data_IF_311872869222
#
_entry.id   IF_311872869222
#
_cell.length_a   1.000
_cell.length_b   1.000
_cell.length_c   1.000
_cell.angle_alpha   90.00
_cell.angle_beta   90.00
_cell.angle_gamma   90.00
#
_symmetry.space_group_name_H-M   'P 1'
#
loop_
_entity.id
_entity.type
_entity.pdbx_description
1 polymer ?
#
# COMPACT_ATOMS: atom_id res chain seq x y z
N UNK A 1 22.23 -8.51 -13.46
CA UNK A 1 20.99 -8.11 -11.71
C UNK A 1 20.70 -9.29 -11.15
N UNK A 2 21.28 -9.58 -9.75
CA UNK A 2 20.43 -10.10 -8.85
C UNK A 2 19.43 -10.20 -8.46
N UNK A 3 19.02 -11.46 -9.24
CA UNK A 3 17.43 -11.95 -8.75
C UNK A 3 17.33 -11.67 -7.45
N UNK A 4 16.29 -11.29 -6.88
CA UNK A 4 15.88 -11.32 -5.17
C UNK A 4 15.01 -12.57 -5.29
N UNK A 5 15.10 -13.34 -4.23
CA UNK A 5 14.88 -14.73 -3.58
C UNK A 5 13.48 -14.69 -3.66
N UNK A 6 12.37 -15.66 -4.00
CA UNK A 6 11.28 -15.62 -4.09
C UNK A 6 10.97 -16.00 -2.89
N UNK A 7 12.10 -17.19 -1.99
CA UNK A 7 11.92 -17.40 -0.68
C UNK A 7 11.89 -16.40 -0.25
N UNK A 8 13.18 -15.25 -0.13
CA UNK A 8 13.23 -14.15 0.77
C UNK A 8 11.98 -12.83 0.86
N UNK A 9 11.72 -13.09 -0.28
CA UNK A 9 10.28 -12.28 -0.37
C UNK A 9 8.57 -12.71 0.34
N UNK A 10 8.57 -13.89 0.05
CA UNK A 10 7.79 -14.58 0.73
C UNK A 10 7.46 -15.10 2.02
N UNK A 11 8.70 -14.72 2.99
CA UNK A 11 9.61 -15.09 4.16
C UNK A 11 9.29 -13.54 4.88
N UNK A 12 9.29 -12.58 4.10
CA UNK A 12 9.40 -10.66 4.58
C UNK A 12 8.18 -10.94 4.41
N UNK A 13 6.62 -10.91 3.62
CA UNK A 13 5.87 -10.95 3.19
C UNK A 13 4.96 -11.49 4.46
N UNK A 14 5.80 -12.57 5.11
CA UNK A 14 4.90 -13.12 6.41
C UNK A 14 4.90 -12.66 7.59
N UNK A 15 6.28 -12.10 7.63
CA UNK A 15 6.64 -11.14 8.94
C UNK A 15 6.24 -9.96 8.75
N UNK A 16 5.91 -9.20 7.62
CA UNK A 16 4.76 -8.30 7.50
C UNK A 16 3.67 -8.62 7.69
N UNK A 17 3.03 -9.78 7.34
CA UNK A 17 1.42 -9.34 7.74
C UNK A 17 1.35 -10.11 9.36
N UNK A 18 2.51 -10.45 9.68
CA UNK A 18 2.41 -11.05 11.14
C UNK A 18 2.34 -9.52 12.26
N UNK A 19 2.83 -8.56 11.79
CA UNK A 19 2.93 -7.50 12.22
C UNK A 19 2.29 -6.13 11.62
N UNK A 20 1.22 -6.33 10.85
CA UNK A 20 0.31 -5.45 10.04
C UNK A 20 -0.70 -5.15 11.65
N UNK A 21 -0.57 -3.00 11.23
CA UNK A 21 -1.20 -2.48 12.38
C UNK A 21 -2.98 -2.94 12.36
N UNK A 22 -3.28 -2.43 13.33
CA UNK A 22 -4.84 -2.38 13.45
C UNK A 22 -5.45 -1.92 12.35
N UNK A 23 -4.94 -0.82 11.93
CA UNK A 23 -5.40 0.31 10.94
C UNK A 23 -5.79 -0.31 9.41
N UNK A 24 -4.07 -1.26 9.55
CA UNK A 24 -4.39 -2.26 7.88
C UNK A 24 -5.38 -3.04 8.07
N UNK A 25 -5.52 -4.24 8.96
CA UNK A 25 -6.42 -5.10 8.95
C UNK A 25 -7.95 -4.50 8.59
N UNK A 26 -8.22 -2.83 9.40
CA UNK A 26 -9.44 -2.49 9.19
C UNK A 26 -9.67 -1.99 7.80
N UNK A 27 -8.49 -1.27 7.32
CA UNK A 27 -9.11 -1.06 5.41
C UNK A 27 -9.03 -2.20 4.92
N UNK A 28 -8.14 -3.10 5.22
CA UNK A 28 -8.54 -4.42 4.32
C UNK A 28 -10.12 -4.93 4.17
N UNK A 29 -10.77 -4.47 5.59
CA UNK A 29 -12.05 -5.48 5.72
C UNK A 29 -13.17 -4.45 4.86
N UNK A 30 -12.53 -3.24 5.22
CA UNK A 30 -13.42 -2.19 4.56
C UNK A 30 -13.49 -2.11 3.23
N UNK A 31 -12.68 -2.42 2.56
CA UNK A 31 -12.49 -2.26 1.25
C UNK A 31 -12.73 -3.68 0.46
N UNK A 32 -12.88 -5.23 1.28
CA UNK A 32 -13.07 -5.69 1.26
C UNK A 32 -14.61 -6.14 0.96
N UNK A 33 -15.21 -5.57 2.14
CA UNK A 33 -16.99 -5.50 2.16
C UNK A 33 -17.33 -4.22 1.17
N UNK A 34 -16.60 -3.48 0.86
CA UNK A 34 -16.99 -2.38 -0.53
C UNK A 34 -17.20 -3.40 -1.95
N UNK A 35 -16.47 -4.30 -1.97
CA UNK A 35 -16.56 -5.68 -2.94
C UNK A 35 -15.06 -5.28 -3.61
N UNK A 36 -13.99 -4.61 -3.76
CA UNK A 36 -12.69 -5.03 -4.03
C UNK A 36 -12.17 -6.03 -3.44
N UNK A 37 -11.43 -6.72 -4.67
CA UNK A 37 -10.34 -7.89 -4.34
C UNK A 37 -9.20 -7.21 -4.06
N UNK A 38 -8.53 -7.19 -2.25
CA UNK A 38 -7.08 -6.61 -2.01
C UNK A 38 -6.13 -8.05 -1.45
N UNK A 39 -4.98 -7.46 -1.83
CA UNK A 39 -4.19 -7.82 -2.09
C UNK A 39 -2.88 -7.15 -0.88
N UNK A 40 -2.79 -7.93 0.53
CA UNK A 40 -2.08 -7.33 1.56
C UNK A 40 -0.97 -7.58 1.69
N UNK A 41 0.23 -6.41 1.34
CA UNK A 41 1.41 -6.68 1.59
C UNK A 41 2.26 -7.29 0.32
N UNK A 42 1.42 -6.40 -0.68
CA UNK A 42 1.82 -6.78 -2.16
C UNK A 42 3.54 -6.66 -2.39
N UNK A 43 4.26 -7.09 -2.96
CA UNK A 43 5.87 -7.25 -3.48
C UNK A 43 5.74 -6.45 -4.97
N UNK A 44 6.66 -5.33 -5.20
CA UNK A 44 6.59 -4.95 -6.72
C UNK A 44 8.01 -4.69 -6.33
N UNK A 45 8.54 -5.45 -7.48
CA UNK A 45 10.44 -5.29 -7.92
C UNK A 45 10.22 -3.91 -8.24
N UNK A 46 10.89 -3.21 -7.67
CA UNK A 46 11.02 -1.53 -8.06
C UNK A 46 12.59 -1.75 -9.03
N UNK A 47 13.37 -3.07 -9.07
CA UNK A 47 14.74 -2.87 -9.71
C UNK A 47 15.54 -2.97 -8.61
N UNK A 48 15.70 -2.14 -7.32
CA UNK A 48 16.97 -2.16 -6.46
C UNK A 48 16.70 -3.08 -5.46
N UNK A 49 15.06 -2.98 -4.96
CA UNK A 49 14.69 -3.88 -3.65
C UNK A 49 12.96 -4.08 -4.15
N UNK A 50 12.67 -5.08 -3.23
CA UNK A 50 11.26 -5.18 -2.86
C UNK A 50 10.41 -4.19 -2.44
N UNK A 51 9.09 -3.70 -3.02
CA UNK A 51 8.42 -2.86 -2.25
C UNK A 51 7.21 -3.50 -1.96
N UNK A 52 7.24 -3.68 -0.63
CA UNK A 52 5.75 -4.18 -0.11
C UNK A 52 4.53 -3.07 0.24
N UNK A 53 3.78 -3.03 -0.65
CA UNK A 53 2.49 -2.27 -0.36
C UNK A 53 1.57 -2.49 0.69
N UNK A 54 1.29 -1.91 1.05
CA UNK A 54 0.17 -2.11 2.81
C UNK A 54 -0.95 -3.05 2.01
N UNK A 55 -1.29 -2.60 1.15
CA UNK A 55 -2.88 -2.74 0.77
C UNK A 55 -2.83 -2.74 -1.01
N UNK A 56 -3.50 -4.01 -1.92
CA UNK A 56 -3.64 -3.13 -3.09
C UNK A 56 -4.29 -3.64 -4.18
N UNK A 57 -5.34 -3.36 -4.73
CA UNK A 57 -6.60 -3.41 -5.41
C UNK A 57 -6.01 -3.37 -7.41
N UNK A 58 -6.19 -4.69 -7.11
CA UNK A 58 -5.33 -5.35 -8.59
C UNK A 58 -6.28 -4.35 -10.46
N UNK A 59 -7.12 -4.85 -9.57
CA UNK A 59 -8.58 -4.24 -10.94
C UNK A 59 -8.55 -2.69 -11.53
N UNK A 60 -7.60 -1.83 -9.97
CA UNK A 60 -7.31 -0.34 -10.54
C UNK A 60 -5.97 -0.24 -10.16
N UNK A 61 -5.43 -0.81 -10.30
CA UNK A 61 -3.50 -1.11 -10.18
C UNK A 61 -3.62 0.52 -8.88
N UNK A 62 -4.35 0.32 -7.59
CA UNK A 62 -4.04 1.04 -6.75
C UNK A 62 -3.64 0.30 -5.51
N UNK A 63 -2.29 1.26 -4.92
CA UNK A 63 -1.98 0.69 -3.91
C UNK A 63 -2.12 1.64 -2.74
N UNK A 64 -2.77 0.80 -1.45
CA UNK A 64 -3.06 1.83 -0.33
C UNK A 64 -1.89 1.86 0.50
N UNK A 65 -1.62 3.03 0.76
CA UNK A 65 -0.94 2.60 2.27
C UNK A 65 -1.34 3.23 3.52
N UNK A 66 -1.62 3.28 4.53
CA UNK A 66 -1.61 3.38 5.94
C UNK A 66 -1.20 4.52 5.99
N UNK A 67 -1.61 5.82 6.39
CA UNK A 67 -0.88 6.82 7.11
C UNK A 67 -0.84 7.16 8.58
N UNK A 68 -0.21 6.56 9.45
CA UNK A 68 -0.15 6.81 10.86
C UNK A 68 -0.16 8.28 11.40
N UNK A 69 -0.04 9.47 10.13
CA UNK A 69 -0.01 10.74 11.08
C UNK A 69 1.77 11.05 11.28
N UNK A 70 2.32 10.66 11.64
CA UNK A 70 3.80 10.67 11.63
C UNK A 70 4.32 11.94 10.85
N UNK A 71 4.72 13.08 11.67
CA UNK A 71 5.53 14.22 11.02
C UNK A 71 6.99 13.49 10.65
N UNK A 72 7.08 13.02 9.45
CA UNK A 72 7.98 13.40 8.15
C UNK A 72 8.90 14.24 7.99
N UNK A 73 9.91 13.76 8.14
CA UNK A 73 11.47 14.88 8.21
C UNK A 73 11.57 15.18 6.51
N UNK A 74 12.17 16.45 6.44
CA UNK A 74 11.95 16.76 4.93
C UNK A 74 12.57 15.63 4.14
N UNK A 75 13.87 14.70 4.66
CA UNK A 75 14.20 13.53 3.83
C UNK A 75 13.22 12.68 3.89
N UNK A 76 12.73 11.84 5.15
CA UNK A 76 11.37 11.08 4.59
C UNK A 76 10.18 10.92 3.79
N UNK A 77 9.99 12.44 3.91
CA UNK A 77 8.75 13.25 2.29
C UNK A 77 9.29 12.58 1.36
N UNK A 78 10.78 13.38 1.05
CA UNK A 78 11.14 13.18 -0.05
C UNK A 78 11.52 12.11 -0.74
N UNK A 79 12.30 11.25 0.40
CA UNK A 79 12.34 9.61 -0.13
C UNK A 79 10.67 8.97 -0.36
N UNK A 80 9.85 9.43 0.30
CA UNK A 80 8.34 8.66 -0.01
C UNK A 80 7.66 9.36 -1.59
N UNK A 81 8.20 10.81 -1.57
CA UNK A 81 7.50 10.97 -3.28
C UNK A 81 8.76 10.70 -4.30
N UNK A 82 9.69 10.20 -3.85
CA UNK A 82 10.51 9.46 -4.90
C UNK A 82 9.97 8.15 -5.09
N UNK A 83 9.63 7.58 -4.34
CA UNK A 83 9.27 6.08 -4.02
C UNK A 83 7.70 6.07 -5.21
N UNK A 84 6.67 7.18 -4.70
CA UNK A 84 5.33 7.12 -5.37
C UNK A 84 5.29 7.48 -7.02
N UNK A 85 6.70 8.46 -7.24
CA UNK A 85 6.89 8.79 -8.60
C UNK A 85 7.33 7.56 -9.51
N UNK A 86 8.37 6.49 -8.49
CA UNK A 86 8.84 5.60 -9.62
C UNK A 86 7.83 4.33 -9.30
N UNK A 87 6.42 4.47 -8.13
CA UNK A 87 5.43 3.46 -8.42
C UNK A 87 4.65 4.14 -9.78
N UNK A 88 4.20 5.35 -10.03
CA UNK A 88 3.16 5.79 -11.08
C UNK A 88 4.33 5.57 -12.40
N UNK A 89 5.11 5.42 -12.20
CA UNK A 89 5.60 5.24 -13.71
C UNK A 89 6.04 3.83 -13.96
N UNK A 90 5.30 2.62 -13.32
CA UNK A 90 4.93 1.45 -13.57
C UNK A 90 4.01 0.78 -13.85
N UNK A 91 3.10 2.28 -13.31
CA UNK A 91 0.93 2.11 -13.71
C UNK A 91 0.46 1.99 -12.42
N UNK A 92 0.89 2.31 -11.17
CA UNK A 92 0.82 2.18 -10.04
C UNK A 92 -0.12 3.38 -9.77
N UNK A 93 -1.22 3.51 -9.02
CA UNK A 93 -1.29 4.87 -8.17
C UNK A 93 -1.18 4.35 -7.17
N UNK A 94 -0.91 5.17 -6.16
CA UNK A 94 -0.85 5.02 -4.60
C UNK A 94 -1.65 6.57 -3.73
N UNK A 95 -3.11 6.07 -2.89
CA UNK A 95 -3.25 6.71 -2.27
C UNK A 95 -3.29 5.90 -0.79
N UNK A 96 -2.91 7.47 0.10
CA UNK A 96 -2.60 7.34 1.50
C UNK A 96 -4.00 7.51 2.30
N UNK A 97 -4.09 6.56 2.64
CA UNK A 97 -5.52 6.55 3.89
C UNK A 97 -4.83 6.87 5.13
N UNK A 98 -5.44 7.89 5.74
CA UNK A 98 -5.26 8.34 7.30
C UNK A 98 -6.09 7.09 7.89
N UNK A 99 -5.20 6.68 8.97
CA UNK A 99 -5.15 5.54 9.56
C UNK A 99 -7.08 6.12 10.56
N UNK A 100 -7.19 7.30 10.59
CA UNK A 100 -8.34 7.39 11.08
C UNK A 100 -9.39 6.87 10.55
N UNK A 101 -8.84 7.32 8.96
CA UNK A 101 -10.19 6.59 7.88
C UNK A 101 -10.44 5.23 7.61
N UNK A 102 -9.64 4.42 8.06
CA UNK A 102 -9.33 2.97 7.41
C UNK A 102 -10.96 2.46 8.17
N UNK A 103 -11.71 2.50 8.76
CA UNK A 103 -12.97 2.19 9.58
C UNK A 103 -14.26 2.87 8.88
N UNK A 104 -14.14 3.78 7.87
CA UNK A 104 -15.03 4.87 7.26
C UNK A 104 -15.41 4.24 5.83
N UNK A 105 -16.01 3.46 5.73
CA UNK A 105 -16.59 3.38 3.79
C UNK A 105 -16.82 4.42 3.32
N UNK A 106 -17.48 5.23 3.95
CA UNK A 106 -18.28 6.36 2.79
C UNK A 106 -16.84 7.00 2.24
N UNK A 107 -15.97 7.40 3.54
CA UNK A 107 -15.07 8.46 2.85
C UNK A 107 -13.89 7.92 1.90
N UNK A 108 -13.71 6.21 2.37
CA UNK A 108 -12.98 5.22 1.24
C UNK A 108 -13.32 5.36 0.05
N UNK A 109 -14.65 5.05 -0.34
CA UNK A 109 -16.00 4.91 -1.53
C UNK A 109 -15.74 6.51 -2.38
N UNK A 110 -15.92 7.07 -1.90
CA UNK A 110 -15.70 8.70 -2.10
C UNK A 110 -13.98 9.04 -2.69
N UNK A 111 -13.21 8.75 -1.88
CA UNK A 111 -11.75 8.92 -2.56
C UNK A 111 -11.77 8.10 -3.66
N UNK A 112 -12.23 6.66 -3.86
CA UNK A 112 -11.57 5.75 -4.81
C UNK A 112 -12.33 6.24 -6.18
N UNK A 113 -13.84 6.99 -5.86
CA UNK A 113 -14.48 7.66 -7.12
C UNK A 113 -13.58 8.23 -7.65
N UNK A 114 -12.84 9.03 -7.12
CA UNK A 114 -12.12 10.48 -7.61
C UNK A 114 -10.71 9.80 -8.42
N UNK A 115 -10.27 8.44 -7.81
CA UNK A 115 -8.92 8.08 -8.97
C UNK A 115 -9.38 7.58 -10.08
N UNK A 116 -10.48 7.31 -10.06
CA UNK A 116 -10.97 6.53 -11.28
C UNK A 116 -11.42 6.89 -12.29
#
# INVERSE_FOLDING_TARGET
>A
MKKISEKWTRLRRADLLAKSSDAEKAAYRTLCALGYKVVRQYPINTGRRIYFADLYIPELKLIVELDGGYHFTAKQRRLDTNRSNGLWRKGYHVYRLPNRDARNPEKIKAKLANLV
#
